data_IF_202300503108
#
_entry.id   IF_202300503108
#
_cell.length_a   1.000
_cell.length_b   1.000
_cell.length_c   1.000
_cell.angle_alpha   90.00
_cell.angle_beta   90.00
_cell.angle_gamma   90.00
#
_symmetry.space_group_name_H-M   'P 1'
#
loop_
_entity.id
_entity.type
_entity.pdbx_description
1 polymer ?
#
# COMPACT_ATOMS: atom_id res chain seq x y z
N UNK A 1 -21.62 45.97 51.55
CA UNK A 1 -21.73 44.71 51.12
C UNK A 1 -23.35 44.41 50.60
N UNK A 2 -22.80 43.67 49.40
CA UNK A 2 -24.09 42.70 48.82
C UNK A 2 -25.28 43.26 48.48
N UNK A 3 -25.92 44.01 47.60
CA UNK A 3 -27.28 44.10 47.08
C UNK A 3 -28.02 42.92 46.65
N UNK A 4 -29.28 43.14 47.31
CA UNK A 4 -30.45 42.06 46.86
C UNK A 4 -31.38 42.99 46.38
N UNK A 5 -32.12 43.22 45.17
CA UNK A 5 -33.07 43.29 44.48
C UNK A 5 -33.64 42.72 43.50
N UNK A 6 -34.88 42.06 43.85
CA UNK A 6 -36.10 41.66 42.64
C UNK A 6 -36.93 42.63 42.39
N UNK A 7 -36.85 42.24 41.38
CA UNK A 7 -38.55 42.44 40.67
C UNK A 7 -38.52 42.04 39.20
N UNK A 8 -39.63 41.11 39.43
CA UNK A 8 -40.93 41.41 38.84
C UNK A 8 -41.47 41.01 37.56
N UNK A 9 -42.19 39.95 37.28
CA UNK A 9 -43.51 40.06 36.51
C UNK A 9 -43.25 40.23 34.56
N UNK A 10 -43.87 39.01 34.16
CA UNK A 10 -45.51 38.96 34.07
C UNK A 10 -45.54 37.66 32.92
N UNK A 11 -46.63 36.54 32.84
CA UNK A 11 -47.38 36.03 32.15
C UNK A 11 -47.72 36.36 30.86
N UNK A 12 -48.71 35.20 30.27
CA UNK A 12 -48.37 33.86 30.22
C UNK A 12 -48.20 33.76 28.55
N UNK A 13 -48.31 32.08 27.97
CA UNK A 13 -48.21 31.33 27.05
C UNK A 13 -49.15 31.29 25.61
N UNK A 14 -48.87 31.20 24.89
CA UNK A 14 -49.35 30.73 23.55
C UNK A 14 -48.25 29.94 22.34
N UNK A 15 -49.00 28.55 22.17
CA UNK A 15 -48.41 28.90 20.52
C UNK A 15 -47.68 27.39 20.73
N UNK A 16 -48.27 26.31 20.35
CA UNK A 16 -47.88 24.69 20.15
C UNK A 16 -47.24 25.03 18.68
N UNK A 17 -46.52 23.90 17.96
CA UNK A 17 -46.18 23.77 16.85
C UNK A 17 -44.39 24.54 16.38
N UNK A 18 -43.55 23.62 16.44
CA UNK A 18 -42.44 23.35 15.82
C UNK A 18 -41.31 22.48 15.90
N UNK A 19 -40.73 21.82 15.44
CA UNK A 19 -39.92 21.07 14.62
C UNK A 19 -39.02 20.67 15.76
N UNK A 20 -39.07 19.04 15.73
CA UNK A 20 -37.75 17.99 15.93
C UNK A 20 -37.27 18.19 14.18
N UNK A 21 -36.07 18.67 14.56
CA UNK A 21 -34.93 18.61 13.07
C UNK A 21 -33.77 17.97 13.53
N UNK A 22 -32.97 17.17 14.08
CA UNK A 22 -31.72 16.96 13.65
C UNK A 22 -31.77 15.22 13.60
N UNK A 23 -31.76 15.08 12.53
CA UNK A 23 -31.13 13.91 11.43
C UNK A 23 -31.02 13.93 10.41
N UNK A 24 -30.61 14.62 9.03
CA UNK A 24 -30.08 14.00 7.91
C UNK A 24 -28.34 14.65 7.65
N UNK A 25 -27.50 14.44 8.26
CA UNK A 25 -25.99 14.38 7.84
C UNK A 25 -26.19 13.19 5.79
N UNK A 26 -26.01 13.82 4.88
CA UNK A 26 -25.77 13.25 3.83
C UNK A 26 -25.07 12.35 3.37
N UNK A 27 -25.83 10.68 3.28
CA UNK A 27 -25.08 9.74 2.82
C UNK A 27 -23.75 9.85 1.93
N UNK A 28 -23.50 11.14 1.29
CA UNK A 28 -22.32 11.77 0.37
C UNK A 28 -20.68 11.97 1.16
N UNK A 29 -21.25 12.06 2.32
CA UNK A 29 -19.80 12.25 3.59
C UNK A 29 -19.80 11.14 4.00
N UNK A 30 -20.63 10.05 4.09
CA UNK A 30 -19.66 8.69 4.62
C UNK A 30 -19.14 8.11 3.32
N UNK A 31 -19.27 8.53 2.03
CA UNK A 31 -18.81 7.69 0.83
C UNK A 31 -17.38 8.26 0.42
N UNK A 32 -16.91 9.30 1.14
CA UNK A 32 -15.84 9.55 0.73
C UNK A 32 -14.18 9.27 1.79
N UNK A 33 -14.36 8.40 2.78
CA UNK A 33 -13.61 7.52 3.20
C UNK A 33 -13.56 6.00 3.22
N UNK A 34 -12.69 5.47 2.47
CA UNK A 34 -12.32 4.36 2.46
C UNK A 34 -11.12 4.11 1.76
N UNK A 35 -10.18 4.66 1.54
CA UNK A 35 -8.69 4.15 0.70
C UNK A 35 -8.25 3.63 2.20
N UNK A 36 -8.45 2.80 2.57
CA UNK A 36 -7.92 1.99 3.74
C UNK A 36 -6.51 1.83 2.90
N UNK A 37 -5.10 2.24 3.79
CA UNK A 37 -3.83 1.36 4.02
C UNK A 37 -4.39 0.14 4.04
N UNK A 38 -3.22 -0.73 3.18
CA UNK A 38 -3.24 -1.89 3.78
C UNK A 38 -2.56 -2.59 5.01
N UNK A 39 -2.45 -1.29 5.86
CA UNK A 39 -1.93 -1.49 7.13
C UNK A 39 -3.13 -1.60 8.30
N UNK A 40 -4.32 -0.60 7.85
CA UNK A 40 -5.89 -0.52 8.71
C UNK A 40 -6.80 -1.89 8.00
N UNK A 41 -6.23 -2.34 7.02
CA UNK A 41 -7.02 -3.76 6.87
C UNK A 41 -6.52 -5.15 7.14
N UNK A 42 -5.33 -5.17 7.74
CA UNK A 42 -4.05 -6.08 8.44
C UNK A 42 -4.75 -5.75 10.15
N UNK A 43 -5.01 -4.53 10.22
CA UNK A 43 -4.88 -3.88 11.82
C UNK A 43 -6.82 -4.42 11.63
N UNK A 44 -7.65 -4.33 11.25
CA UNK A 44 -9.05 -5.10 11.21
C UNK A 44 -9.36 -6.62 11.40
N UNK A 45 -7.82 -6.95 10.35
CA UNK A 45 -8.28 -8.70 10.48
C UNK A 45 -8.07 -9.10 11.80
N UNK A 46 -6.81 -8.45 12.05
CA UNK A 46 -5.97 -9.35 13.31
C UNK A 46 -7.09 -8.73 15.04
N UNK A 47 -7.65 -7.63 14.53
CA UNK A 47 -8.57 -7.40 15.52
C UNK A 47 -9.78 -8.33 15.74
N UNK A 48 -10.15 -8.63 14.30
CA UNK A 48 -11.44 -9.57 14.01
C UNK A 48 -10.88 -11.05 14.56
N UNK A 49 -9.63 -11.27 14.39
CA UNK A 49 -9.34 -12.56 15.19
C UNK A 49 -9.06 -12.36 16.69
N UNK A 50 -8.48 -11.29 17.48
CA UNK A 50 -8.31 -11.18 18.68
C UNK A 50 -9.59 -11.19 19.45
N UNK A 51 -10.32 -10.34 18.96
CA UNK A 51 -11.87 -10.48 19.72
C UNK A 51 -12.74 -11.51 19.30
N UNK A 52 -12.87 -12.69 18.53
CA UNK A 52 -13.75 -13.30 17.94
C UNK A 52 -13.88 -14.30 19.72
N UNK A 53 -15.29 -14.17 20.01
CA UNK A 53 -15.50 -14.46 20.68
C UNK A 53 -16.50 -16.75 20.38
N UNK A 54 -16.34 -17.27 21.42
CA UNK A 54 -16.74 -18.42 20.69
C UNK A 54 -18.37 -18.28 21.62
N UNK A 55 -19.08 -19.97 21.53
CA UNK A 55 -20.44 -19.51 22.11
C UNK A 55 -20.41 -19.26 23.38
N UNK A 56 -19.49 -20.03 24.13
CA UNK A 56 -18.88 -20.37 25.75
C UNK A 56 -18.56 -19.02 25.74
N UNK A 57 -18.14 -17.88 25.26
CA UNK A 57 -17.98 -16.73 25.40
C UNK A 57 -16.37 -16.56 25.91
N UNK A 58 -15.24 -17.73 25.62
CA UNK A 58 -13.99 -17.66 25.60
C UNK A 58 -13.92 -17.18 24.23
N UNK A 59 -12.26 -16.29 23.99
CA UNK A 59 -12.09 -16.10 22.90
C UNK A 59 -11.87 -16.99 22.17
N UNK A 60 -11.52 -17.56 21.01
CA UNK A 60 -11.13 -18.08 19.76
C UNK A 60 -9.39 -18.41 20.01
N UNK A 61 -8.81 -17.12 20.17
CA UNK A 61 -7.76 -17.08 19.94
C UNK A 61 -6.74 -17.34 21.52
N UNK A 62 -7.63 -17.71 22.03
CA UNK A 62 -6.81 -17.67 23.47
C UNK A 62 -5.80 -18.86 23.62
N UNK A 63 -5.38 -19.54 23.04
CA UNK A 63 -4.83 -20.50 23.09
C UNK A 63 -3.41 -20.26 22.45
N UNK A 64 -3.60 -19.22 21.49
CA UNK A 64 -2.35 -18.69 20.09
C UNK A 64 -1.98 -17.33 20.40
N UNK A 65 -2.54 -17.13 21.67
CA UNK A 65 -1.43 -15.32 22.27
C UNK A 65 -0.31 -15.80 22.56
N UNK A 66 0.02 -17.05 22.94
CA UNK A 66 1.80 -17.01 23.47
C UNK A 66 1.97 -18.84 22.86
N UNK A 67 2.78 -18.72 21.98
CA UNK A 67 3.92 -20.32 21.51
C UNK A 67 3.58 -20.90 23.08
N UNK A 68 3.86 -22.04 23.23
CA UNK A 68 4.35 -23.16 24.16
C UNK A 68 5.71 -22.54 24.14
N UNK A 69 6.13 -22.51 25.38
CA UNK A 69 7.59 -22.18 26.12
C UNK A 69 8.03 -23.63 25.59
N UNK A 70 9.75 -23.14 25.32
CA UNK A 70 10.39 -24.61 25.41
C UNK A 70 10.62 -25.52 26.15
N UNK A 71 10.96 -24.70 27.42
CA UNK A 71 11.33 -25.49 28.58
C UNK A 71 9.66 -26.42 28.99
N UNK A 72 8.58 -25.69 29.30
CA UNK A 72 7.69 -26.49 29.71
C UNK A 72 7.13 -27.08 28.43
N UNK A 73 7.24 -27.09 27.54
CA UNK A 73 7.07 -28.11 26.53
C UNK A 73 7.52 -28.05 25.28
N UNK A 74 8.73 -29.25 25.49
CA UNK A 74 9.72 -29.15 24.30
C UNK A 74 9.37 -30.12 23.39
N UNK A 75 8.27 -30.61 23.84
CA UNK A 75 7.56 -31.87 22.44
C UNK A 75 7.04 -30.92 21.14
N UNK A 76 7.31 -29.73 21.29
CA UNK A 76 6.36 -28.47 20.62
C UNK A 76 7.46 -28.46 19.61
N UNK A 77 8.52 -28.13 20.37
CA UNK A 77 9.73 -27.62 19.38
C UNK A 77 10.58 -28.75 18.69
N UNK A 78 10.20 -29.49 18.58
CA UNK A 78 10.62 -31.26 18.10
C UNK A 78 9.56 -31.33 16.64
N UNK A 79 8.49 -31.15 16.71
CA UNK A 79 7.76 -30.65 15.39
C UNK A 79 7.47 -29.99 15.15
N UNK A 80 7.64 -28.23 15.67
CA UNK A 80 7.70 -27.22 14.91
C UNK A 80 8.69 -26.20 14.92
N UNK A 81 9.42 -25.91 13.80
CA UNK A 81 10.36 -25.48 13.58
C UNK A 81 10.40 -24.08 13.52
N UNK A 82 9.53 -23.64 13.24
CA UNK A 82 9.18 -22.28 13.44
C UNK A 82 7.92 -21.66 13.90
N UNK A 83 8.56 -21.65 15.41
CA UNK A 83 7.17 -21.32 16.11
C UNK A 83 6.61 -19.66 16.04
N UNK A 84 5.32 -19.35 16.00
CA UNK A 84 4.65 -17.88 15.62
C UNK A 84 3.51 -18.01 16.57
N UNK A 85 3.29 -16.85 17.26
CA UNK A 85 2.53 -16.50 18.18
C UNK A 85 1.50 -15.14 18.34
N UNK A 86 0.14 -14.92 18.05
CA UNK A 86 -0.57 -13.55 17.96
C UNK A 86 0.32 -12.44 18.68
N UNK A 87 1.27 -12.76 19.80
CA UNK A 87 1.87 -11.14 19.83
C UNK A 87 2.91 -11.27 19.35
N UNK A 88 3.69 -12.00 18.74
CA UNK A 88 4.89 -12.41 17.48
C UNK A 88 3.82 -11.17 16.64
N UNK A 89 2.53 -11.52 15.78
CA UNK A 89 2.32 -11.20 14.95
C UNK A 89 1.70 -9.84 15.37
N UNK A 90 1.80 -9.13 16.20
CA UNK A 90 0.99 -8.04 17.03
C UNK A 90 2.27 -7.31 16.81
N UNK A 91 3.83 -7.63 17.23
CA UNK A 91 4.68 -7.20 17.29
C UNK A 91 5.03 -6.53 15.48
N UNK A 92 5.17 -7.53 14.77
CA UNK A 92 5.17 -7.35 13.38
C UNK A 92 4.09 -5.98 12.39
N UNK A 93 3.20 -6.17 13.23
CA UNK A 93 2.41 -4.94 12.94
C UNK A 93 2.07 -3.84 13.37
N UNK A 94 2.90 -3.71 14.78
CA UNK A 94 3.37 -2.31 14.89
C UNK A 94 3.96 -1.42 14.53
N UNK A 95 5.31 -2.48 14.11
CA UNK A 95 6.54 -2.72 13.60
C UNK A 95 6.46 -2.33 12.40
N UNK A 96 5.44 -2.36 11.44
CA UNK A 96 5.45 -2.06 10.46
C UNK A 96 5.78 -3.27 9.48
N UNK A 97 5.93 -4.80 10.19
CA UNK A 97 6.56 -5.27 9.24
C UNK A 97 6.03 -6.48 8.25
N UNK A 98 4.14 -6.03 8.06
CA UNK A 98 3.91 -6.93 7.08
C UNK A 98 3.77 -5.78 5.61
N UNK A 99 4.03 -6.10 4.61
CA UNK A 99 3.95 -5.42 3.23
C UNK A 99 2.85 -5.41 2.96
N UNK A 100 1.93 -6.09 2.92
CA UNK A 100 0.55 -6.58 2.59
C UNK A 100 -0.65 -7.19 3.50
N UNK A 101 -1.32 -7.71 2.76
CA UNK A 101 -2.16 -8.64 3.42
C UNK A 101 -1.55 -10.51 2.78
N UNK A 102 -0.96 -10.56 2.17
CA UNK A 102 -0.05 -11.58 2.03
C UNK A 102 0.56 -12.58 2.63
N UNK A 103 1.53 -11.52 3.39
CA UNK A 103 2.52 -11.33 4.22
C UNK A 103 1.51 -11.84 5.63
N UNK A 104 0.66 -11.08 6.19
CA UNK A 104 -0.06 -11.23 7.23
C UNK A 104 -0.95 -12.68 7.23
N UNK A 105 -1.42 -13.18 6.18
CA UNK A 105 -2.21 -14.40 5.72
C UNK A 105 -1.14 -15.29 6.30
N UNK A 106 0.44 -15.20 5.77
CA UNK A 106 1.18 -16.06 5.68
C UNK A 106 1.89 -16.32 6.78
N UNK A 107 1.59 -15.15 7.72
CA UNK A 107 2.28 -15.53 9.73
C UNK A 107 0.80 -16.37 9.64
N UNK A 108 -0.34 -15.97 9.90
CA UNK A 108 -1.40 -16.78 10.20
C UNK A 108 -1.72 -18.15 10.03
N UNK A 109 -1.21 -18.04 8.76
CA UNK A 109 -1.47 -19.79 8.31
C UNK A 109 0.10 -20.81 8.82
N UNK A 110 1.03 -20.01 9.42
CA UNK A 110 2.15 -20.53 9.88
C UNK A 110 1.67 -20.88 11.54
N UNK A 111 0.88 -20.01 12.00
CA UNK A 111 0.39 -19.96 13.06
C UNK A 111 -0.71 -21.31 13.40
N UNK A 112 -1.37 -21.57 12.17
CA UNK A 112 -2.55 -22.56 12.16
C UNK A 112 -1.40 -24.03 11.92
N UNK A 113 -0.90 -23.56 10.83
CA UNK A 113 -0.05 -25.31 10.45
C UNK A 113 1.01 -25.72 11.79
N UNK A 114 1.65 -24.84 13.01
CA UNK A 114 2.25 -25.22 13.68
C UNK A 114 0.91 -25.79 14.44
N UNK A 115 -0.01 -24.91 14.63
CA UNK A 115 -0.97 -26.01 15.78
C UNK A 115 -1.12 -27.17 15.46
N UNK A 116 -2.07 -27.64 13.73
CA UNK A 116 -2.48 -28.47 13.36
C UNK A 116 -1.00 -29.75 13.47
N UNK A 117 0.20 -29.17 13.10
CA UNK A 117 1.36 -30.10 13.09
C UNK A 117 1.40 -30.65 14.53
N UNK A 118 1.11 -29.71 15.96
CA UNK A 118 1.20 -30.26 16.97
C UNK A 118 0.03 -31.08 17.90
N UNK A 119 -0.68 -30.19 17.56
CA UNK A 119 -2.56 -30.54 18.18
C UNK A 119 -3.16 -32.01 17.62
N UNK A 120 -3.42 -32.91 18.31
CA UNK A 120 -4.30 -33.61 17.73
C UNK A 120 -5.73 -33.14 17.08
N UNK A 121 -6.30 -33.79 15.58
CA UNK A 121 -7.21 -33.26 15.33
C UNK A 121 -8.98 -33.44 15.80
N UNK A 122 -9.08 -34.20 17.26
CA UNK A 122 -9.67 -34.28 18.03
C UNK A 122 -9.67 -32.70 19.21
N UNK A 123 -8.61 -32.45 19.43
CA UNK A 123 -8.71 -31.66 20.26
C UNK A 123 -9.25 -30.17 20.26
N UNK A 124 -9.23 -29.33 21.06
CA UNK A 124 -10.41 -27.66 20.84
C UNK A 124 -9.51 -26.73 20.35
N UNK A 125 -7.84 -26.83 20.49
CA UNK A 125 -7.17 -26.48 19.72
C UNK A 125 -7.00 -26.34 18.51
N UNK A 126 -6.82 -27.36 18.10
CA UNK A 126 -6.82 -28.19 16.27
C UNK A 126 -8.10 -27.55 16.00
N UNK A 127 -9.37 -27.59 16.32
CA UNK A 127 -10.72 -27.07 16.34
C UNK A 127 -10.43 -25.13 15.52
N UNK A 128 -9.96 -24.81 16.96
CA UNK A 128 -9.97 -23.38 16.82
C UNK A 128 -9.11 -22.57 15.89
N UNK A 129 -7.82 -23.31 15.77
CA UNK A 129 -7.08 -23.45 14.71
C UNK A 129 -7.35 -23.16 13.01
N UNK A 130 -8.80 -24.22 12.91
CA UNK A 130 -9.12 -23.93 11.44
C UNK A 130 -10.40 -23.33 11.60
N UNK A 131 -11.19 -22.51 12.80
CA UNK A 131 -11.62 -21.77 12.68
C UNK A 131 -11.55 -20.47 12.73
N UNK A 132 -9.99 -20.11 13.21
CA UNK A 132 -9.18 -18.84 12.78
C UNK A 132 -9.23 -19.27 11.50
N UNK A 133 -8.79 -19.81 10.80
CA UNK A 133 -8.32 -20.01 9.36
C UNK A 133 -9.75 -19.60 8.97
N UNK A 134 -10.73 -20.18 8.63
CA UNK A 134 -11.93 -19.86 8.11
C UNK A 134 -12.60 -18.68 8.25
N UNK A 135 -12.31 -17.63 9.89
CA UNK A 135 -12.81 -16.33 10.00
C UNK A 135 -11.95 -15.43 9.10
N UNK A 136 -10.72 -15.81 8.93
CA UNK A 136 -9.95 -14.81 7.87
C UNK A 136 -9.99 -15.27 6.63
N UNK A 137 -9.80 -16.31 6.32
CA UNK A 137 -10.42 -16.24 4.61
C UNK A 137 -11.55 -15.80 4.37
N UNK A 138 -12.76 -15.76 4.88
CA UNK A 138 -14.05 -15.25 4.70
C UNK A 138 -14.21 -13.48 4.54
N UNK A 139 -13.15 -13.22 5.94
CA UNK A 139 -13.06 -11.57 6.12
C UNK A 139 -12.39 -10.87 4.54
N UNK A 140 -11.12 -11.85 4.64
CA UNK A 140 -10.78 -11.36 3.13
C UNK A 140 -11.45 -11.62 2.09
N UNK A 141 -12.10 -12.23 1.66
CA UNK A 141 -12.92 -12.39 0.66
C UNK A 141 -13.56 -11.69 0.55
N UNK A 142 -14.63 -11.05 1.64
CA UNK A 142 -15.19 -10.30 1.77
C UNK A 142 -15.02 -9.40 1.52
N UNK A 143 -13.99 -8.58 1.95
CA UNK A 143 -13.15 -7.25 1.61
C UNK A 143 -12.61 -6.85 0.04
N UNK A 144 -11.96 -7.92 -0.01
CA UNK A 144 -11.76 -8.36 -1.74
C UNK A 144 -12.76 -7.95 -2.76
N UNK A 145 -14.10 -8.88 -2.25
CA UNK A 145 -15.07 -8.07 -3.02
C UNK A 145 -15.84 -6.64 -2.63
N UNK A 146 -15.95 -6.47 -1.84
CA UNK A 146 -16.19 -4.87 -1.62
C UNK A 146 -15.09 -4.22 -2.20
N UNK A 147 -13.74 -4.12 -2.41
CA UNK A 147 -12.73 -3.63 -3.23
C UNK A 147 -13.64 -3.27 -4.58
N UNK A 148 -13.94 -4.86 -5.13
CA UNK A 148 -14.46 -4.89 -6.59
C UNK A 148 -15.98 -4.34 -7.19
N UNK A 149 -16.37 -4.38 -6.26
CA UNK A 149 -17.78 -3.74 -6.09
C UNK A 149 -18.15 -2.43 -6.27
N UNK A 150 -16.98 -1.78 -5.33
CA UNK A 150 -16.39 -0.26 -5.72
C UNK A 150 -16.19 0.15 -7.38
N UNK A 151 -15.39 -0.92 -7.64
CA UNK A 151 -14.96 -0.27 -8.93
C UNK A 151 -15.82 -0.59 -10.08
N UNK A 152 -16.79 -1.55 -10.00
CA UNK A 152 -17.83 -1.78 -11.16
C UNK A 152 -18.75 -0.65 -10.86
N UNK A 153 -19.32 -0.30 -9.48
CA UNK A 153 -20.44 0.72 -9.20
C UNK A 153 -20.09 2.33 -9.58
N UNK A 154 -18.41 2.41 -9.83
CA UNK A 154 -17.76 3.63 -10.39
C UNK A 154 -17.77 3.63 -11.93
N UNK A 155 -18.61 2.53 -12.45
CA UNK A 155 -18.60 2.63 -13.88
C UNK A 155 -19.84 3.44 -14.26
N UNK A 156 -20.03 4.36 -14.91
CA UNK A 156 -21.60 4.92 -15.83
C UNK A 156 -21.79 3.82 -16.94
N UNK A 157 -22.71 3.10 -16.50
CA UNK A 157 -23.67 2.34 -17.77
C UNK A 157 -24.24 3.61 -18.46
N UNK A 158 -23.22 2.80 -20.07
CA UNK A 158 -23.63 3.31 -21.15
C UNK A 158 -25.16 3.03 -21.66
N UNK A 159 -25.73 3.91 -21.36
CA UNK A 159 -27.34 3.69 -21.88
C UNK A 159 -27.41 2.57 -23.74
N UNK A 160 -28.09 1.67 -23.76
CA UNK A 160 -28.70 0.81 -24.83
C UNK A 160 -29.16 1.19 -26.38
N UNK A 161 -28.74 0.36 -26.75
CA UNK A 161 -28.68 0.78 -28.59
C UNK A 161 -30.30 0.99 -29.24
N UNK A 162 -30.77 1.85 -29.90
CA UNK A 162 -31.89 1.68 -30.50
C UNK A 162 -30.98 1.47 -32.39
N UNK A 163 -31.59 0.51 -33.75
CA UNK A 163 -31.05 0.29 -34.46
C UNK A 163 -31.87 0.78 -35.71
N UNK A 164 -30.83 1.31 -36.79
CA UNK A 164 -31.22 0.97 -38.60
C UNK A 164 -29.96 0.43 -39.39
N UNK A 165 -30.42 -0.46 -39.94
CA UNK A 165 -29.77 -1.10 -41.40
C UNK A 165 -30.13 -0.07 -42.04
N UNK A 166 -29.71 -0.67 -43.52
CA UNK A 166 -28.15 -0.12 -44.26
C UNK A 166 -28.38 0.34 -46.04
N UNK A 167 -27.14 0.62 -46.46
CA UNK A 167 -26.91 1.00 -47.53
C UNK A 167 -25.32 0.33 -48.31
N UNK A 168 -25.05 -0.68 -48.91
CA UNK A 168 -24.01 -1.40 -49.71
C UNK A 168 -23.44 0.02 -50.80
N UNK A 169 -21.83 -0.52 -50.54
CA UNK A 169 -20.91 -0.78 -51.45
C UNK A 169 -20.74 -0.32 -52.56
N UNK A 170 -19.67 0.27 -53.43
CA UNK A 170 -18.00 -0.36 -53.34
C UNK A 170 -16.74 -0.07 -53.56
N UNK A 171 -15.84 -0.64 -52.94
CA UNK A 171 -14.62 -1.04 -53.30
C UNK A 171 -14.14 0.50 -54.00
N UNK A 172 -12.58 0.90 -52.80
CA UNK A 172 -11.24 1.55 -54.19
C UNK A 172 -10.18 0.44 -52.70
N UNK A 173 -9.93 -0.16 -53.47
CA UNK A 173 -8.18 -0.59 -52.42
C UNK A 173 -7.55 0.41 -52.75
N UNK A 174 -6.91 1.17 -50.79
CA UNK A 174 -5.67 2.01 -51.65
C UNK A 174 -5.36 0.99 -49.87
N UNK A 175 -3.79 0.21 -50.31
CA UNK A 175 -3.13 -0.38 -49.13
C UNK A 175 -2.80 0.71 -48.37
N UNK A 176 -3.08 1.74 -47.15
CA UNK A 176 -2.39 2.50 -46.46
C UNK A 176 -1.61 1.75 -45.12
N UNK A 177 -0.69 1.65 -45.30
CA UNK A 177 0.87 1.12 -44.51
C UNK A 177 0.19 1.54 -43.39
N UNK A 178 0.40 0.23 -42.52
CA UNK A 178 0.04 0.28 -40.93
C UNK A 178 0.88 1.94 -40.33
N UNK A 179 -0.36 2.73 -39.33
CA UNK A 179 0.57 3.77 -38.64
C UNK A 179 0.43 2.75 -37.06
N UNK A 180 1.37 2.11 -37.04
CA UNK A 180 2.00 1.37 -36.04
C UNK A 180 3.32 1.89 -35.27
N UNK A 181 3.96 3.24 -36.02
CA UNK A 181 4.79 3.46 -35.77
C UNK A 181 4.76 4.90 -34.75
N UNK A 182 3.67 5.46 -34.83
CA UNK A 182 3.39 6.91 -34.28
C UNK A 182 2.48 6.37 -32.91
N UNK A 183 2.42 5.31 -32.65
CA UNK A 183 1.25 5.19 -31.48
C UNK A 183 2.54 4.75 -30.19
N UNK A 184 3.37 3.41 -30.69
CA UNK A 184 4.39 3.43 -29.66
C UNK A 184 5.38 4.65 -29.26
N UNK A 185 5.86 5.00 -30.11
CA UNK A 185 6.56 6.12 -29.62
C UNK A 185 5.60 6.71 -28.83
N UNK A 186 4.41 7.61 -28.60
CA UNK A 186 3.74 8.03 -27.83
C UNK A 186 3.74 7.34 -26.47
N UNK A 187 3.53 6.21 -26.20
CA UNK A 187 3.82 5.51 -25.20
C UNK A 187 4.50 5.53 -24.19
N UNK A 188 5.85 5.71 -25.23
CA UNK A 188 7.10 5.10 -24.82
C UNK A 188 7.33 6.40 -23.77
N UNK A 189 6.89 7.76 -24.83
CA UNK A 189 7.21 9.41 -24.10
C UNK A 189 6.42 9.36 -23.07
N UNK A 190 4.76 8.69 -22.70
CA UNK A 190 4.17 8.81 -22.06
C UNK A 190 4.27 7.85 -20.30
N UNK A 191 4.99 6.68 -20.58
CA UNK A 191 5.88 5.86 -19.98
C UNK A 191 7.46 6.66 -18.98
N UNK A 192 7.94 7.44 -19.98
CA UNK A 192 9.44 8.06 -19.95
C UNK A 192 8.85 9.37 -18.69
N UNK A 193 7.75 10.16 -19.20
CA UNK A 193 6.81 11.38 -17.97
C UNK A 193 6.56 10.37 -17.27
N UNK A 194 6.15 9.44 -16.59
CA UNK A 194 5.54 8.91 -15.50
C UNK A 194 6.60 8.35 -14.64
N UNK A 195 7.70 7.84 -14.88
CA UNK A 195 8.85 7.52 -14.55
C UNK A 195 9.81 8.71 -13.93
N UNK A 196 9.86 9.70 -14.80
CA UNK A 196 10.15 10.84 -14.14
C UNK A 196 9.39 11.89 -13.15
N UNK A 197 8.31 11.81 -12.99
CA UNK A 197 6.83 12.09 -12.04
C UNK A 197 7.27 11.26 -10.87
N UNK A 198 6.96 10.06 -11.05
CA UNK A 198 7.21 9.41 -9.71
C UNK A 198 8.86 9.25 -9.11
N UNK A 199 9.68 9.46 -9.74
CA UNK A 199 10.89 9.39 -9.20
C UNK A 199 11.31 10.76 -8.77
N UNK A 200 10.82 12.02 -9.46
CA UNK A 200 10.53 13.47 -8.70
C UNK A 200 9.95 13.33 -7.61
N UNK A 201 8.95 12.43 -7.24
CA UNK A 201 7.79 12.07 -5.96
C UNK A 201 9.26 11.89 -5.24
N UNK A 202 9.36 10.75 -5.05
CA UNK A 202 10.85 10.08 -4.37
C UNK A 202 11.75 10.93 -3.81
N UNK A 203 12.46 11.61 -4.75
CA UNK A 203 13.53 12.48 -4.73
C UNK A 203 12.95 13.78 -3.56
N UNK A 204 11.83 14.18 -3.43
CA UNK A 204 11.03 15.07 -3.19
C UNK A 204 10.18 14.60 -1.84
N UNK A 205 10.50 13.35 -1.05
CA UNK A 205 9.90 12.95 -0.29
C UNK A 205 10.40 13.15 1.04
N UNK A 206 9.51 14.11 2.25
CA UNK A 206 10.35 14.20 3.62
C UNK A 206 9.57 14.11 4.70
N UNK A 207 10.03 14.02 5.52
CA UNK A 207 9.23 13.47 6.95
C UNK A 207 8.51 14.09 7.82
N UNK A 208 8.19 14.04 8.84
CA UNK A 208 7.23 14.75 9.25
C UNK A 208 8.33 16.05 9.63
N UNK A 209 9.28 16.10 10.08
CA UNK A 209 10.38 17.33 10.67
C UNK A 209 10.86 18.12 9.39
N UNK A 210 10.03 17.72 8.38
CA UNK A 210 10.95 18.43 6.78
C UNK A 210 11.87 18.06 6.35
N UNK A 211 12.48 17.14 6.95
CA UNK A 211 13.85 16.31 6.26
C UNK A 211 13.78 15.57 5.03
N UNK A 212 14.54 15.72 4.16
CA UNK A 212 14.79 14.46 2.95
C UNK A 212 14.88 13.43 3.27
N UNK A 213 13.88 12.26 2.51
CA UNK A 213 14.43 10.93 2.90
C UNK A 213 15.52 10.11 2.15
N UNK A 214 15.51 10.80 0.80
CA UNK A 214 16.34 9.77 -0.29
C UNK A 214 17.68 10.08 -0.02
N UNK A 215 18.49 10.94 0.85
CA UNK A 215 19.97 10.52 1.09
C UNK A 215 20.50 9.53 0.73
N UNK A 216 20.25 8.51 2.63
CA UNK A 216 20.85 7.13 2.54
C UNK A 216 20.58 6.41 0.86
N UNK A 217 19.81 6.22 0.35
CA UNK A 217 19.24 5.73 -0.92
C UNK A 217 19.93 6.10 -2.16
N UNK A 218 20.84 7.30 -2.32
CA UNK A 218 21.11 7.82 -3.38
C UNK A 218 22.14 6.70 -4.19
N UNK A 219 23.21 6.18 -3.39
CA UNK A 219 24.32 5.40 -3.31
C UNK A 219 24.54 3.82 -3.00
N UNK A 220 24.66 2.89 -3.86
CA UNK A 220 24.85 1.87 -2.62
C UNK A 220 26.13 1.95 -1.61
N UNK A 221 26.03 0.89 -0.66
CA UNK A 221 27.21 1.45 0.26
C UNK A 221 28.58 0.86 -0.53
N UNK A 222 29.87 1.47 -0.22
CA UNK A 222 31.16 1.05 -1.04
C UNK A 222 31.23 -0.61 -0.49
N UNK A 223 31.76 -1.56 -1.45
CA UNK A 223 31.76 -3.15 -1.20
C UNK A 223 33.03 -3.59 -0.24
N UNK A 224 34.14 -2.38 -0.53
CA UNK A 224 35.28 -2.67 0.30
C UNK A 224 35.29 -2.21 1.67
N UNK A 225 34.08 -0.80 2.23
CA UNK A 225 34.13 -0.58 3.68
C UNK A 225 32.78 -1.25 4.04
N UNK A 226 31.94 -2.35 3.23
CA UNK A 226 30.54 -2.47 3.98
C UNK A 226 30.39 -4.01 3.27
N UNK A 227 31.29 -5.22 3.01
CA UNK A 227 31.66 -6.19 2.04
C UNK A 227 30.29 -7.49 2.80
N UNK A 228 30.09 -7.22 4.27
CA UNK A 228 28.97 -7.97 4.52
C UNK A 228 27.62 -7.64 4.01
N UNK A 229 27.15 -5.82 3.64
CA UNK A 229 25.70 -5.94 3.18
C UNK A 229 25.44 -6.66 1.45
N UNK A 230 26.67 -7.26 0.96
CA UNK A 230 26.54 -7.76 -0.29
C UNK A 230 26.65 -9.42 0.09
N UNK A 231 26.90 -10.00 1.00
CA UNK A 231 26.80 -11.29 1.74
C UNK A 231 25.08 -11.57 2.49
N UNK A 232 24.73 -10.07 2.65
CA UNK A 232 22.87 -10.39 3.22
C UNK A 232 22.26 -10.21 2.15
N UNK A 233 22.67 -8.70 1.06
CA UNK A 233 21.92 -7.71 0.15
C UNK A 233 22.27 -9.17 -0.94
N UNK A 234 21.01 -10.07 -1.67
CA UNK A 234 21.47 -10.41 -3.14
C UNK A 234 21.27 -9.62 -4.38
N UNK A 235 20.29 -8.59 -4.21
CA UNK A 235 20.33 -7.66 -5.56
C UNK A 235 20.14 -6.22 -5.19
N UNK A 236 21.22 -5.73 -4.96
CA UNK A 236 21.67 -4.13 -4.65
C UNK A 236 21.18 -3.37 -5.84
N UNK A 237 20.68 -1.93 -5.04
CA UNK A 237 20.18 -1.56 -6.26
C UNK A 237 19.88 0.17 -5.53
N UNK A 238 20.34 1.12 -6.17
CA UNK A 238 20.25 2.43 -5.39
C UNK A 238 19.68 3.51 -6.28
N UNK A 239 19.17 4.98 -5.91
CA UNK A 239 18.51 5.95 -6.62
C UNK A 239 19.28 5.92 -8.01
N UNK A 240 20.77 6.32 -7.89
CA UNK A 240 21.67 6.56 -9.24
C UNK A 240 21.25 5.35 -10.26
N UNK A 241 21.30 4.12 -9.47
CA UNK A 241 20.89 2.69 -10.88
C UNK A 241 19.55 3.34 -11.32
N UNK A 242 18.64 3.30 -10.74
CA UNK A 242 17.19 3.47 -10.99
C UNK A 242 16.86 5.01 -11.59
N UNK A 243 17.61 6.32 -11.63
CA UNK A 243 18.01 7.13 -12.49
C UNK A 243 18.58 7.14 -13.61
N UNK A 244 19.60 6.12 -13.64
CA UNK A 244 20.22 5.84 -15.08
C UNK A 244 19.41 5.16 -15.60
N UNK A 245 18.51 4.25 -15.24
CA UNK A 245 17.47 3.17 -16.43
C UNK A 245 16.36 4.00 -16.65
N UNK A 246 15.89 5.34 -15.84
CA UNK A 246 15.05 6.55 -16.12
C UNK A 246 15.71 7.28 -17.90
N UNK A 247 16.76 7.66 -17.57
CA UNK A 247 17.77 8.67 -18.60
C UNK A 247 17.92 7.34 -19.98
N UNK A 248 18.00 6.23 -19.97
CA UNK A 248 18.17 5.06 -20.90
C UNK A 248 16.84 4.94 -21.45
N UNK A 249 15.67 4.87 -20.50
CA UNK A 249 14.44 4.12 -21.12
C UNK A 249 14.71 2.88 -21.15
N UNK A 250 14.97 2.16 -20.06
CA UNK A 250 14.85 1.02 -19.29
C UNK A 250 13.97 0.53 -18.74
N UNK A 251 12.92 1.19 -18.57
CA UNK A 251 11.61 0.85 -18.22
C UNK A 251 10.55 0.44 -18.50
N UNK A 252 10.06 -0.90 -19.52
CA UNK A 252 9.18 -0.66 -20.28
C UNK A 252 7.37 -0.31 -19.95
N UNK A 253 7.34 -0.54 -18.64
CA UNK A 253 6.60 -0.35 -17.98
C UNK A 253 6.62 0.96 -16.63
N UNK A 254 5.37 1.20 -15.79
CA UNK A 254 5.74 2.05 -14.45
C UNK A 254 5.77 1.13 -13.47
N UNK A 255 4.98 -0.43 -13.73
CA UNK A 255 5.17 -1.35 -12.62
C UNK A 255 7.04 -1.72 -12.29
N UNK A 256 7.48 -2.17 -13.60
CA UNK A 256 9.23 -2.39 -13.14
C UNK A 256 9.66 -1.47 -13.03
N UNK A 257 9.83 -0.01 -12.72
CA UNK A 257 9.98 1.23 -12.07
C UNK A 257 9.73 1.08 -10.20
N UNK A 258 8.12 0.97 -10.26
CA UNK A 258 7.50 0.58 -9.06
C UNK A 258 8.87 -0.93 -8.58
N UNK A 259 8.86 -1.78 -9.04
CA UNK A 259 9.43 -3.02 -8.57
C UNK A 259 11.11 -2.48 -7.93
N UNK A 260 11.42 -1.30 -9.03
CA UNK A 260 13.28 -1.58 -8.03
C UNK A 260 13.15 -0.55 -7.37
N UNK A 261 12.17 0.32 -7.08
CA UNK A 261 12.04 1.39 -6.01
C UNK A 261 11.57 0.52 -4.62
N UNK A 262 10.73 -0.20 -4.89
CA UNK A 262 10.62 -1.38 -3.92
C UNK A 262 11.52 -2.45 -3.37
N UNK A 263 12.23 -2.87 -4.40
CA UNK A 263 13.15 -3.48 -4.09
C UNK A 263 14.55 -2.42 -3.20
N UNK A 264 14.61 -1.38 -3.96
CA UNK A 264 15.48 -0.29 -2.99
C UNK A 264 15.14 -0.04 -1.50
N UNK A 265 13.60 -0.15 -0.61
CA UNK A 265 13.35 0.02 0.39
C UNK A 265 13.25 -1.05 0.96
N UNK A 266 12.87 -2.37 0.96
CA UNK A 266 13.00 -3.96 0.99
C UNK A 266 14.46 -4.11 1.64
N UNK A 267 15.61 -3.64 0.83
CA UNK A 267 17.12 -4.07 0.78
C UNK A 267 17.42 -3.45 2.00
N UNK A 268 17.29 -1.81 2.49
CA UNK A 268 17.03 -1.09 3.13
C UNK A 268 16.52 -1.67 4.64
N UNK A 269 15.33 -2.21 4.34
CA UNK A 269 14.74 -2.80 6.02
C UNK A 269 15.52 -4.31 6.15
N UNK A 270 15.88 -5.31 4.94
CA UNK A 270 16.56 -6.19 5.24
C UNK A 270 17.62 -6.19 5.96
N UNK A 271 18.55 -5.10 5.80
CA UNK A 271 20.08 -4.85 6.47
C UNK A 271 20.06 -3.89 7.30
N UNK A 272 18.63 -2.93 7.69
CA UNK A 272 19.00 -1.96 8.71
C UNK A 272 17.92 -2.39 9.99
N UNK A 273 18.30 -2.74 11.16
CA UNK A 273 18.35 -2.37 12.27
C UNK A 273 16.47 -1.98 12.28
N UNK A 274 15.53 -3.10 12.87
CA UNK A 274 13.77 -2.63 13.07
C UNK A 274 13.76 -1.34 13.72
N UNK A 275 13.75 -0.19 13.35
CA UNK A 275 13.45 0.99 14.54
C UNK A 275 14.62 2.38 14.12
N UNK A 276 15.53 1.88 13.40
CA UNK A 276 16.41 2.82 12.71
C UNK A 276 15.48 3.93 11.40
N UNK A 277 17.03 4.88 11.69
CA UNK A 277 16.11 5.95 10.73
C UNK A 277 16.25 5.51 9.17
N UNK A 278 17.11 5.13 8.82
CA UNK A 278 17.00 4.46 7.33
C UNK A 278 16.16 3.16 7.50
N UNK A 279 15.73 2.71 7.92
CA UNK A 279 14.31 1.78 8.11
C UNK A 279 13.00 2.41 8.30
N UNK A 280 12.62 3.35 9.24
CA UNK A 280 11.79 4.05 8.95
C UNK A 280 11.53 4.96 7.66
N UNK A 281 13.12 5.78 7.39
CA UNK A 281 12.86 6.52 5.90
C UNK A 281 12.15 5.08 4.65
N UNK A 282 13.27 4.27 4.77
CA UNK A 282 12.26 3.52 4.06
C UNK A 282 11.28 3.03 3.53
N UNK A 283 10.67 2.57 4.71
CA UNK A 283 9.16 2.62 5.02
C UNK A 283 8.05 3.79 4.50
N UNK A 284 8.77 4.78 5.24
CA UNK A 284 7.99 6.36 4.71
C UNK A 284 8.54 6.17 2.72
N UNK A 285 9.44 6.29 1.88
CA UNK A 285 9.44 5.87 0.77
C UNK A 285 8.99 5.32 0.53
N UNK A 286 8.53 3.94 0.85
CA UNK A 286 7.68 2.85 0.16
C UNK A 286 6.10 3.56 0.23
N UNK A 287 5.70 4.08 1.14
CA UNK A 287 4.41 4.39 1.07
C UNK A 287 4.11 5.53 0.37
N UNK A 288 5.36 6.38 -0.16
CA UNK A 288 5.13 7.39 -1.29
C UNK A 288 5.39 6.72 -2.58
N UNK A 289 6.08 6.05 -2.38
CA UNK A 289 6.05 5.38 -3.92
C UNK A 289 4.46 4.96 -4.22
N UNK A 290 4.19 3.83 -3.49
CA UNK A 290 2.80 3.76 -3.99
C UNK A 290 1.39 4.50 -4.23
N UNK A 291 1.68 5.42 -3.64
CA UNK A 291 0.46 6.41 -3.08
C UNK A 291 0.78 7.43 -4.32
N UNK A 292 2.26 7.84 -4.85
CA UNK A 292 2.45 8.43 -6.25
C UNK A 292 2.07 7.83 -7.25
N UNK A 293 2.22 6.36 -7.25
CA UNK A 293 2.32 5.66 -8.71
C UNK A 293 -0.12 5.54 -8.53
N UNK A 294 -0.37 5.24 -7.50
CA UNK A 294 -1.71 5.05 -7.42
C UNK A 294 -2.20 6.42 -7.82
N UNK A 295 -1.45 7.14 -7.72
CA UNK A 295 -1.88 9.04 -8.63
C UNK A 295 -2.17 8.88 -9.71
N UNK A 296 -0.74 8.27 -10.19
CA UNK A 296 -0.03 8.52 -11.92
C UNK A 296 -1.51 7.28 -12.57
N UNK A 297 -1.98 6.54 -12.39
CA UNK A 297 -2.45 5.50 -12.37
C UNK A 297 -4.17 5.67 -12.48
N UNK A 298 -4.34 6.69 -11.69
CA UNK A 298 -5.78 7.31 -11.48
C UNK A 298 -5.87 8.32 -12.67
N UNK A 299 -5.04 9.53 -12.53
CA UNK A 299 -4.66 10.05 -14.01
C UNK A 299 -4.72 9.76 -15.06
N UNK A 300 -4.76 8.71 -15.47
CA UNK A 300 -4.72 8.22 -16.87
C UNK A 300 -6.00 7.94 -16.87
N UNK A 301 -7.03 7.77 -16.22
CA UNK A 301 -8.66 7.58 -16.18
C UNK A 301 -9.43 8.94 -16.28
N UNK A 302 -8.63 10.15 -16.57
CA UNK A 302 -9.34 11.49 -16.16
C UNK A 302 -9.79 12.16 -17.68
N UNK A 303 -10.65 12.32 -18.59
CA UNK A 303 -10.69 12.83 -19.21
C UNK A 303 -10.86 14.31 -19.52
N UNK A 304 -9.79 15.23 -18.91
CA UNK A 304 -9.70 16.63 -18.52
C UNK A 304 -8.50 17.74 -18.39
N UNK A 305 -7.62 16.97 -18.44
CA UNK A 305 -6.21 17.20 -17.52
C UNK A 305 -4.83 18.14 -18.47
N UNK A 306 -5.30 18.34 -19.99
CA UNK A 306 -4.16 17.95 -20.81
C UNK A 306 -3.38 19.44 -20.50
N UNK A 307 -4.21 20.75 -19.65
CA UNK A 307 -3.01 21.60 -19.39
C UNK A 307 -2.13 21.37 -18.58
N UNK A 308 -1.92 20.41 -17.48
CA UNK A 308 -0.76 20.40 -16.50
C UNK A 308 0.40 19.52 -17.37
N UNK A 309 -0.10 18.59 -18.20
CA UNK A 309 0.88 18.02 -18.98
C UNK A 309 1.78 18.73 -19.78
N UNK A 310 1.16 20.01 -20.12
CA UNK A 310 1.93 20.71 -21.02
C UNK A 310 2.71 21.32 -20.46
N UNK A 311 2.79 21.71 -18.91
CA UNK A 311 3.62 22.42 -17.97
C UNK A 311 4.46 21.64 -17.58
N UNK A 312 4.68 20.59 -17.54
CA UNK A 312 5.78 19.17 -17.22
C UNK A 312 6.70 19.29 -18.49
N UNK A 313 6.00 19.36 -19.84
CA UNK A 313 6.69 19.43 -20.99
C UNK A 313 8.28 20.52 -21.00
N UNK A 314 7.70 21.87 -20.41
CA UNK A 314 8.43 22.79 -20.35
C UNK A 314 10.00 22.63 -19.72
N UNK A 315 9.78 21.70 -18.70
CA UNK A 315 11.25 21.66 -17.95
C UNK A 315 11.95 20.88 -18.36
N UNK A 316 11.82 20.07 -19.34
CA UNK A 316 12.38 19.85 -20.43
C UNK A 316 14.19 19.37 -20.63
N UNK A 317 14.26 21.14 -20.51
CA UNK A 317 15.77 21.08 -20.96
C UNK A 317 16.77 21.33 -19.58
N UNK A 318 17.37 20.58 -19.17
CA UNK A 318 18.23 21.00 -18.45
C UNK A 318 18.54 19.63 -17.46
N UNK A 319 17.67 19.52 -16.10
CA UNK A 319 17.86 19.51 -14.85
C UNK A 319 16.89 18.25 -14.56
N UNK A 320 16.85 17.37 -15.51
CA UNK A 320 15.64 16.42 -14.18
C UNK A 320 16.44 16.19 -12.98
N UNK A 321 15.74 15.28 -11.94
CA UNK A 321 15.85 14.77 -10.62
C UNK A 321 16.61 13.51 -10.87
N UNK A 322 16.34 12.74 -12.17
CA UNK A 322 16.73 11.40 -12.38
C UNK A 322 17.86 11.41 -12.80
N UNK A 323 18.23 12.71 -14.06
CA UNK A 323 19.56 12.66 -14.66
C UNK A 323 20.64 13.31 -13.58
N UNK A 324 20.10 13.94 -12.44
CA UNK A 324 20.91 14.80 -11.60
C UNK A 324 21.16 13.29 -10.48
N UNK A 325 20.55 12.26 -10.38
CA UNK A 325 21.20 11.43 -9.65
C UNK A 325 22.20 9.93 -10.19
N UNK A 326 21.24 10.00 -11.92
CA UNK A 326 22.10 9.30 -12.73
C UNK A 326 23.68 9.67 -12.90
N UNK A 327 23.74 11.13 -12.80
CA UNK A 327 25.11 11.80 -13.02
C UNK A 327 26.31 11.33 -11.38
N UNK A 328 25.23 11.28 -10.43
CA UNK A 328 26.66 10.73 -9.31
C UNK A 328 27.75 9.65 -9.60
N UNK A 329 28.67 10.05 -8.68
CA UNK A 329 30.11 8.98 -8.83
C UNK A 329 29.46 8.03 -7.51
N UNK A 330 29.95 6.57 -7.70
CA UNK A 330 30.16 5.74 -6.46
C UNK A 330 32.11 6.35 -6.25
N UNK A 331 32.12 6.36 -4.99
CA UNK A 331 33.32 6.83 -4.49
C UNK A 331 34.34 5.56 -5.02
N UNK A 332 35.04 5.97 -5.27
CA UNK A 332 36.00 5.62 -5.94
C UNK A 332 36.84 4.06 -5.08
N UNK A 333 36.58 3.10 -5.00
CA UNK A 333 37.62 1.72 -4.40
C UNK A 333 38.58 2.39 -4.89
N UNK A 334 39.11 3.27 -5.89
CA UNK A 334 41.16 3.58 -6.89
C UNK A 334 40.84 4.74 -5.14
N UNK A 335 41.73 4.07 -4.27
CA UNK A 335 43.21 4.14 -3.82
C UNK A 335 44.21 3.39 -3.83
N UNK A 336 45.15 3.27 -4.82
CA UNK A 336 46.02 2.38 -5.21
C UNK A 336 46.63 1.90 -3.71
#
# INVERSE_FOLDING_TARGET
>A
MSGKRRRMSSIPGKGLDDDEDSQSATDASRRKRMKTDPADFIQQLYDLIRNHKKEDGSLLCDSFIRAPKRRQEPAYYEVVSNPIDLLKVQQKLKTDEYEDIDDFTSDIELMVNNAKAFYKRTSQEHKDANEIWELLQTSKTRLLDELRQEEEDAKPTKPVKTPGKPGRKPLTIKVEEPEESSEEESADEDISLQCEDLFTAVMQATSEDNRTLFPPFQLLPSKKRYPEYYEVIENPIDLKMIGTKIQQGKYSSLTEMEKDLLQMTKNACTFNEPGSQIYKDAKSLRKQVQLKRAEIEQGKFSPGKGSDRIRTKRFRSGNSLSAAAAALKYEDDDDD
#
